data_IF_116042705861
#
_entry.id   IF_116042705861
#
_cell.length_a   1.000
_cell.length_b   1.000
_cell.length_c   1.000
_cell.angle_alpha   90.00
_cell.angle_beta   90.00
_cell.angle_gamma   90.00
#
_symmetry.space_group_name_H-M   'P 1'
#
loop_
_entity.id
_entity.type
_entity.pdbx_description
1 polymer ?
#
# COMPACT_ATOMS: atom_id res chain seq x y z
N UNK A 1 8.03 -16.48 17.46
CA UNK A 1 9.97 -15.95 18.23
C UNK A 1 9.65 -16.25 19.54
N UNK A 2 10.78 -17.31 20.22
CA UNK A 2 10.99 -17.42 21.44
C UNK A 2 11.62 -15.97 22.20
N UNK A 3 11.24 -15.88 23.07
CA UNK A 3 11.57 -14.86 23.72
C UNK A 3 13.27 -15.01 24.22
N UNK A 4 13.91 -14.23 24.01
CA UNK A 4 15.18 -14.52 24.58
C UNK A 4 15.58 -14.15 25.93
N UNK A 5 15.71 -14.35 27.07
CA UNK A 5 15.83 -13.88 28.31
C UNK A 5 17.17 -13.02 28.64
N UNK A 6 16.98 -11.63 28.90
CA UNK A 6 17.91 -10.51 28.67
C UNK A 6 18.25 -9.69 27.60
N UNK A 7 17.57 -9.95 26.44
CA UNK A 7 17.80 -9.50 25.01
C UNK A 7 17.43 -8.07 25.04
N UNK A 8 18.22 -7.09 24.25
CA UNK A 8 17.66 -5.69 24.79
C UNK A 8 17.35 -5.38 23.21
N UNK A 9 16.35 -5.12 22.79
CA UNK A 9 16.30 -4.15 21.32
C UNK A 9 16.77 -2.53 21.47
N UNK A 10 17.45 -2.20 20.54
CA UNK A 10 17.86 -0.99 20.24
C UNK A 10 17.75 -0.30 18.38
N UNK A 11 17.12 0.41 18.50
CA UNK A 11 17.01 1.23 17.23
C UNK A 11 18.17 1.67 16.70
N UNK A 12 18.14 0.87 15.28
CA UNK A 12 19.44 1.07 14.32
C UNK A 12 19.19 2.66 13.39
N UNK A 13 17.92 2.28 12.78
CA UNK A 13 17.45 3.13 11.46
C UNK A 13 15.65 3.73 11.36
N UNK A 14 15.75 4.78 10.73
CA UNK A 14 14.54 5.10 10.65
C UNK A 14 13.79 5.28 8.70
N UNK A 15 13.17 4.28 8.38
CA UNK A 15 12.23 4.50 7.07
C UNK A 15 11.17 4.58 6.82
N UNK A 16 10.95 4.62 5.82
CA UNK A 16 9.74 5.21 5.17
C UNK A 16 9.30 3.53 4.28
N UNK A 17 7.89 2.71 4.83
CA UNK A 17 7.09 2.34 3.87
C UNK A 17 6.20 3.15 2.80
N UNK A 18 6.14 2.44 1.72
CA UNK A 18 5.27 3.40 -0.07
C UNK A 18 4.69 1.93 -0.24
N UNK A 19 3.71 2.33 -0.83
CA UNK A 19 2.81 1.39 -1.89
C UNK A 19 3.03 1.78 -3.22
N UNK A 20 3.81 0.53 -4.18
CA UNK A 20 4.46 0.43 -5.22
C UNK A 20 3.29 -0.09 -5.83
N UNK A 21 2.91 0.14 -7.14
CA UNK A 21 1.85 0.07 -8.34
C UNK A 21 2.43 0.30 -9.90
N UNK A 22 1.53 -0.56 -10.72
CA UNK A 22 1.63 -0.68 -11.77
C UNK A 22 -0.02 -0.26 -12.67
N UNK A 23 0.12 1.10 -13.26
CA UNK A 23 -0.34 1.55 -14.10
C UNK A 23 0.28 2.04 -15.18
N UNK A 24 0.05 1.97 -16.54
CA UNK A 24 0.90 2.59 -17.83
C UNK A 24 0.99 3.58 -18.28
N UNK A 25 -0.48 4.69 -17.93
CA UNK A 25 -0.28 5.88 -17.93
C UNK A 25 -0.78 6.79 -16.64
N UNK A 26 0.98 7.47 -16.03
CA UNK A 26 0.29 8.11 -14.50
C UNK A 26 1.10 9.34 -15.07
N UNK A 27 0.47 10.58 -14.22
CA UNK A 27 1.64 11.62 -14.14
C UNK A 27 2.50 11.74 -12.87
N UNK A 28 3.33 12.50 -13.53
CA UNK A 28 5.13 12.16 -12.39
C UNK A 28 4.97 11.88 -11.10
N UNK A 29 4.09 12.94 -10.56
CA UNK A 29 3.53 12.67 -9.01
C UNK A 29 2.97 11.79 -8.30
N UNK A 30 2.27 10.67 -9.18
CA UNK A 30 1.85 9.49 -8.89
C UNK A 30 0.64 10.09 -7.93
N UNK A 31 0.02 8.95 -7.42
CA UNK A 31 -1.40 8.66 -7.00
C UNK A 31 -1.54 8.76 -5.66
N UNK A 32 -2.50 9.69 -5.02
CA UNK A 32 -3.10 10.09 -3.65
C UNK A 32 -4.09 9.36 -3.19
N UNK A 33 -3.11 8.72 -2.29
CA UNK A 33 -4.18 7.29 -1.56
C UNK A 33 -4.17 7.73 -0.03
N UNK A 34 -5.01 7.15 0.26
CA UNK A 34 -5.51 7.04 1.70
C UNK A 34 -4.65 5.98 2.50
N UNK A 35 -4.68 5.90 4.07
CA UNK A 35 -5.14 5.02 4.98
C UNK A 35 -5.95 3.51 4.60
N UNK A 36 -7.16 4.23 4.44
CA UNK A 36 -8.47 3.49 4.38
C UNK A 36 -8.56 2.90 3.22
N UNK A 37 -8.39 3.47 1.83
CA UNK A 37 -8.36 2.95 0.60
C UNK A 37 -7.36 2.18 0.70
N UNK A 38 -6.30 1.95 1.20
CA UNK A 38 -5.37 1.66 1.18
C UNK A 38 -5.96 -0.11 1.79
N UNK A 39 -6.40 -0.08 2.99
CA UNK A 39 -6.84 -1.38 3.51
C UNK A 39 -8.28 -1.75 2.94
N UNK A 40 -8.87 -0.61 2.39
CA UNK A 40 -10.25 -1.14 1.22
C UNK A 40 -10.19 -2.25 0.29
N UNK A 41 -8.62 -2.16 -0.75
CA UNK A 41 -7.65 -2.52 -1.42
C UNK A 41 -7.34 -3.97 -1.25
N UNK A 42 -6.63 -3.84 0.33
CA UNK A 42 -6.15 -5.01 0.58
C UNK A 42 -6.90 -6.01 0.96
N UNK A 43 -8.14 -5.40 1.57
CA UNK A 43 -9.50 -6.11 1.65
C UNK A 43 -10.21 -6.98 0.81
N UNK A 44 -9.93 -6.49 -0.39
CA UNK A 44 -10.66 -6.51 -1.59
C UNK A 44 -11.95 -6.20 -1.49
N UNK A 45 -12.10 -4.91 -1.07
CA UNK A 45 -13.37 -4.37 -1.58
C UNK A 45 -13.54 -3.36 -2.04
N UNK A 46 -12.10 -2.68 -2.30
CA UNK A 46 -11.97 -1.46 -3.57
C UNK A 46 -11.32 -2.41 -4.40
N UNK A 47 -11.87 -2.36 -5.58
CA UNK A 47 -11.16 -4.29 -6.87
C UNK A 47 -10.39 -3.58 -7.86
N UNK A 48 -11.15 -2.58 -8.44
CA UNK A 48 -10.81 -1.09 -9.60
C UNK A 48 -10.11 -0.31 -9.31
N UNK A 49 -9.36 0.27 -10.53
CA UNK A 49 -8.45 1.33 -10.56
C UNK A 49 -9.43 2.71 -10.00
N UNK A 50 -10.72 2.75 -11.31
CA UNK A 50 -11.15 3.18 -11.51
C UNK A 50 -12.29 3.84 -10.34
N UNK A 51 -12.07 3.02 -9.04
CA UNK A 51 -12.88 3.25 -7.79
C UNK A 51 -13.22 4.85 -7.89
N UNK A 52 -14.80 5.19 -6.91
CA UNK A 52 -14.79 6.60 -7.24
C UNK A 52 -14.29 6.82 -6.00
N UNK A 53 -14.12 6.74 -5.09
CA UNK A 53 -12.76 6.60 -3.89
C UNK A 53 -11.43 7.20 -4.06
N UNK A 54 -11.21 6.71 -5.21
CA UNK A 54 -9.72 6.66 -5.38
C UNK A 54 -10.18 8.03 -6.41
N UNK A 55 -10.77 8.04 -7.31
CA UNK A 55 -11.06 9.31 -8.43
C UNK A 55 -11.12 10.47 -7.64
N UNK A 56 -12.07 10.57 -6.75
CA UNK A 56 -12.33 11.70 -5.39
C UNK A 56 -11.31 12.33 -5.27
N UNK A 57 -10.32 11.44 -4.67
CA UNK A 57 -8.46 12.04 -4.56
C UNK A 57 -7.39 12.32 -5.70
N UNK A 58 -8.01 12.33 -6.79
CA UNK A 58 -7.31 12.46 -8.00
C UNK A 58 -8.02 12.89 -8.80
N UNK A 59 -8.87 14.00 -8.77
CA UNK A 59 -9.56 14.27 -9.91
C UNK A 59 -9.08 15.04 -10.94
N UNK A 60 -7.98 15.27 -11.25
CA UNK A 60 -7.25 15.58 -12.24
C UNK A 60 -6.72 14.42 -13.37
N UNK A 61 -7.01 13.12 -12.67
CA UNK A 61 -6.31 11.93 -13.64
C UNK A 61 -7.56 11.02 -14.02
N UNK A 62 -7.19 10.57 -15.44
CA UNK A 62 -8.60 9.79 -15.49
C UNK A 62 -7.71 8.31 -14.91
N UNK A 63 -8.75 7.67 -14.12
CA UNK A 63 -8.18 6.64 -13.70
C UNK A 63 -8.71 5.25 -15.10
N UNK A 64 -8.04 4.30 -14.88
CA UNK A 64 -8.47 3.54 -16.25
C UNK A 64 -9.61 2.44 -15.32
N UNK A 65 -10.56 1.61 -16.00
CA UNK A 65 -11.11 0.58 -15.27
C UNK A 65 -10.33 -0.61 -15.49
N UNK A 66 -9.29 -0.55 -15.09
CA UNK A 66 -8.29 -2.19 -14.93
C UNK A 66 -8.51 -2.32 -13.42
N UNK A 67 -8.50 -3.78 -13.21
CA UNK A 67 -8.37 -4.13 -12.29
C UNK A 67 -7.09 -4.73 -11.12
N UNK A 68 -7.46 -4.30 -10.06
CA UNK A 68 -6.73 -4.33 -8.83
C UNK A 68 -5.79 -5.49 -8.52
N UNK A 69 -4.65 -6.48 -9.06
CA UNK A 69 -4.23 -7.48 -8.00
C UNK A 69 -3.47 -7.04 -7.09
N UNK A 70 -3.39 -7.36 -5.53
CA UNK A 70 -2.56 -7.14 -4.89
C UNK A 70 -1.50 -8.27 -4.62
N UNK A 71 -0.49 -7.81 -4.66
CA UNK A 71 0.61 -7.98 -3.84
C UNK A 71 1.18 -8.30 -2.69
N UNK A 72 1.28 -9.44 -1.44
CA UNK A 72 2.00 -9.27 -0.49
C UNK A 72 2.67 -10.03 -0.37
N UNK A 73 3.59 -9.75 1.08
CA UNK A 73 4.46 -10.70 1.19
C UNK A 73 4.21 -12.09 1.96
N UNK A 74 4.76 -13.31 1.49
CA UNK A 74 4.21 -14.29 2.34
C UNK A 74 5.17 -15.26 3.16
N UNK A 75 6.62 -14.31 3.60
CA UNK A 75 7.04 -14.99 4.68
C UNK A 75 7.15 -13.71 5.84
N UNK A 76 7.58 -14.09 6.99
CA UNK A 76 7.34 -13.57 8.45
C UNK A 76 8.55 -12.01 7.96
N UNK A 77 7.75 -11.34 7.92
CA UNK A 77 8.17 -9.77 7.38
C UNK A 77 7.92 -8.89 8.76
N UNK A 78 8.47 -8.11 9.04
CA UNK A 78 8.65 -6.85 9.63
C UNK A 78 7.90 -5.66 9.54
N UNK A 79 8.21 -5.30 7.91
CA UNK A 79 7.29 -4.34 6.97
C UNK A 79 6.44 -4.79 6.79
N UNK A 80 5.27 -5.96 6.81
CA UNK A 80 4.16 -6.20 6.97
C UNK A 80 3.37 -6.11 8.47
N UNK A 81 4.17 -5.80 9.44
CA UNK A 81 4.04 -5.76 10.79
C UNK A 81 3.46 -4.23 11.31
N UNK A 82 4.15 -3.21 10.25
CA UNK A 82 3.71 -1.76 9.91
C UNK A 82 2.29 -1.62 9.58
#
# INVERSE_FOLDING_TARGET
MEKVPGAVHIPETIGSIVVSYNLSEFPEKGLKLTGPILADIFLSKITEWNDPKIQELNPTISLPSQSIIVAHRSDGSGTTFV
#
